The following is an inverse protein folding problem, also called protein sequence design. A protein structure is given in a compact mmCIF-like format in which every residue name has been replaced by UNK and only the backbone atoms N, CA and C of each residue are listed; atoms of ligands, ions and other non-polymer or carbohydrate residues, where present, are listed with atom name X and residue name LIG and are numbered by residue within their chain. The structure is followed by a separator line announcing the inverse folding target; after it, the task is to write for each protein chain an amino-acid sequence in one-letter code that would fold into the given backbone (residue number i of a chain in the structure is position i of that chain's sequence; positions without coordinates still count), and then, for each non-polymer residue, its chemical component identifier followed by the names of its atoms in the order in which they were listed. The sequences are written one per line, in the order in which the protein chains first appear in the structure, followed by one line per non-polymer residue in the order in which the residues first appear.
data_IF_353923688545
#
_entry.id   IF_353923688545
#
_cell.length_a   1.000
_cell.length_b   1.000
_cell.length_c   1.000
_cell.angle_alpha   90.00
_cell.angle_beta   90.00
_cell.angle_gamma   90.00
#
_symmetry.space_group_name_H-M   'P 1'
#
loop_
_entity.id
_entity.type
_entity.pdbx_description
1 polymer ?
#
# COMPACT_ATOMS: atom_id res chain seq x y z
N UNK A 1 4.36 29.54 -5.09
CA UNK A 1 3.78 28.27 -3.86
C UNK A 1 3.99 27.27 -4.84
N UNK A 2 5.02 26.52 -4.29
CA UNK A 2 5.17 25.21 -5.05
C UNK A 2 3.76 24.14 -4.27
N UNK A 3 3.92 22.71 -5.44
CA UNK A 3 2.56 21.95 -5.11
C UNK A 3 2.73 21.21 -3.39
N UNK A 4 3.77 21.32 -2.86
CA UNK A 4 4.26 20.95 -1.48
C UNK A 4 3.23 22.03 -0.39
N UNK A 5 3.36 22.68 -0.60
CA UNK A 5 2.28 23.65 0.77
C UNK A 5 1.13 23.55 0.51
N UNK A 6 0.26 23.32 -0.62
CA UNK A 6 -0.95 22.97 -0.71
C UNK A 6 -1.23 21.42 0.01
N UNK A 7 -0.47 20.41 -0.43
CA UNK A 7 -0.49 18.98 0.10
C UNK A 7 -0.37 19.16 1.66
N UNK A 8 0.46 19.93 2.01
CA UNK A 8 0.92 19.96 3.82
C UNK A 8 -0.50 20.39 4.12
N UNK A 9 -1.07 21.62 4.07
CA UNK A 9 -2.26 21.62 4.52
C UNK A 9 -3.58 20.89 4.38
N UNK A 10 -3.77 20.14 3.11
CA UNK A 10 -5.15 19.61 3.52
C UNK A 10 -4.66 17.92 3.76
N UNK A 11 -3.37 17.61 4.31
CA UNK A 11 -2.82 16.44 4.77
C UNK A 11 -2.73 16.55 6.55
N UNK A 12 -2.89 17.73 7.10
CA UNK A 12 -2.94 18.44 8.25
C UNK A 12 -4.13 18.45 8.42
N UNK A 13 -5.09 19.11 7.81
CA UNK A 13 -6.78 18.87 8.00
C UNK A 13 -6.93 17.47 8.10
N UNK A 14 -6.78 16.62 7.33
CA UNK A 14 -7.35 14.74 7.07
C UNK A 14 -6.60 13.61 8.15
N UNK A 15 -5.54 14.27 8.51
CA UNK A 15 -4.64 13.87 10.12
C UNK A 15 -5.32 14.11 10.97
N UNK A 16 -5.94 15.04 11.31
CA UNK A 16 -6.94 16.05 12.74
C UNK A 16 -7.61 14.72 12.22
N UNK A 17 -8.46 15.10 11.28
CA UNK A 17 -9.59 13.97 11.08
C UNK A 17 -9.79 12.44 11.33
N UNK A 18 -8.58 12.23 11.17
CA UNK A 18 -8.53 10.45 11.18
C UNK A 18 -6.94 10.35 12.26
N UNK A 19 -7.17 10.54 13.43
CA UNK A 19 -6.21 10.11 14.83
C UNK A 19 -6.76 9.08 15.04
N UNK A 20 -6.66 8.15 14.73
CA UNK A 20 -6.63 6.83 15.26
C UNK A 20 -6.19 5.80 14.43
N UNK A 21 -4.83 5.43 14.47
CA UNK A 21 -4.05 4.35 13.59
C UNK A 21 -3.73 5.11 12.71
N UNK A 22 -2.05 5.21 12.80
CA UNK A 22 -0.82 4.88 12.09
C UNK A 22 0.37 4.84 12.91
N UNK A 23 1.61 4.18 12.78
CA UNK A 23 2.48 4.64 13.16
C UNK A 23 3.33 5.44 11.93
N UNK A 24 3.52 7.23 12.17
CA UNK A 24 3.98 8.17 11.42
C UNK A 24 3.98 7.89 9.49
N UNK A 25 3.23 7.33 9.30
CA UNK A 25 3.22 7.82 8.12
C UNK A 25 3.58 9.45 7.22
N UNK A 26 4.60 9.29 6.64
CA UNK A 26 5.23 10.14 5.98
C UNK A 26 3.63 11.62 5.50
N UNK A 27 3.77 12.77 5.55
CA UNK A 27 2.93 13.36 5.14
C UNK A 27 2.75 13.30 3.84
N UNK A 28 3.77 12.90 2.83
CA UNK A 28 3.78 13.16 0.99
C UNK A 28 3.21 11.82 0.68
N UNK A 29 3.60 10.59 1.82
CA UNK A 29 2.65 9.25 1.64
C UNK A 29 1.80 9.83 1.45
N UNK A 30 0.47 10.34 2.89
CA UNK A 30 -0.89 10.67 2.53
C UNK A 30 -1.95 11.33 1.50
N UNK A 31 -0.50 12.33 1.39
CA UNK A 31 -1.51 13.36 0.29
C UNK A 31 -0.87 12.22 -1.17
N UNK A 32 -0.48 11.53 -1.78
CA UNK A 32 -0.51 10.65 -2.72
C UNK A 32 -1.49 9.51 -2.66
N UNK A 33 -1.62 9.38 -1.10
CA UNK A 33 -2.94 8.37 -1.35
C UNK A 33 -4.45 9.15 -1.60
N UNK A 34 -4.32 10.63 -0.74
CA UNK A 34 -5.72 10.61 -1.28
C UNK A 34 -6.28 11.43 -2.49
N UNK A 35 -5.09 11.35 -3.49
CA UNK A 35 -4.90 11.69 -4.57
C UNK A 35 -5.62 10.22 -5.39
N UNK A 36 -4.92 9.35 -4.84
CA UNK A 36 -5.80 7.95 -5.47
C UNK A 36 -7.68 7.84 -4.87
N UNK A 37 -7.61 8.07 -3.66
CA UNK A 37 -8.88 7.85 -3.22
C UNK A 37 -9.60 9.28 -3.75
N UNK A 38 -9.47 9.98 -4.16
CA UNK A 38 -10.41 11.02 -5.40
C UNK A 38 -10.41 10.75 -6.73
N UNK A 39 -10.27 9.79 -7.18
CA UNK A 39 -10.06 8.51 -8.45
C UNK A 39 -8.87 9.31 -9.67
N UNK A 40 -7.87 10.59 -8.47
CA UNK A 40 -6.71 10.85 -9.90
C UNK A 40 -5.70 10.17 -9.62
N UNK A 41 -5.78 9.15 -10.15
CA UNK A 41 -4.76 8.02 -10.18
C UNK A 41 -3.50 8.37 -10.94
N UNK A 42 -3.83 9.13 -12.01
CA UNK A 42 -2.42 9.71 -12.98
C UNK A 42 -1.47 10.50 -11.93
N UNK A 43 -2.40 11.07 -11.75
CA UNK A 43 -1.43 12.43 -10.99
C UNK A 43 -0.88 11.42 -9.36
N UNK A 44 -2.02 10.31 -8.65
CA UNK A 44 -0.94 10.05 -7.60
C UNK A 44 -0.52 9.27 -8.02
N UNK A 45 -0.15 8.54 -9.05
CA UNK A 45 1.14 7.82 -9.97
C UNK A 45 2.29 8.52 -9.81
N UNK A 46 2.24 9.90 -10.62
CA UNK A 46 2.99 10.62 -10.98
C UNK A 46 3.90 11.31 -10.05
N UNK A 47 2.77 12.14 -8.79
CA UNK A 47 3.66 12.32 -7.52
C UNK A 47 4.20 11.64 -6.68
N UNK A 48 4.15 10.54 -6.78
CA UNK A 48 4.48 8.75 -6.02
C UNK A 48 5.88 8.62 -6.95
N UNK A 49 6.24 8.69 -8.49
CA UNK A 49 7.27 8.74 -8.89
C UNK A 49 7.98 9.39 -8.98
N UNK A 50 7.89 11.17 -9.00
CA UNK A 50 8.80 12.24 -8.15
C UNK A 50 9.01 11.66 -6.84
N UNK A 51 8.08 11.40 -5.73
CA UNK A 51 8.84 11.32 -4.83
C UNK A 51 9.54 10.09 -4.73
N UNK A 52 9.71 9.04 -5.73
CA UNK A 52 10.45 8.05 -5.60
C UNK A 52 11.90 8.61 -5.74
N UNK A 53 12.00 9.48 -6.69
CA UNK A 53 13.47 9.78 -7.32
C UNK A 53 13.78 10.56 -6.10
N UNK A 54 13.27 11.31 -5.37
CA UNK A 54 13.89 12.40 -3.98
C UNK A 54 13.91 11.85 -2.73
N UNK A 55 13.22 10.44 -2.52
CA UNK A 55 13.31 9.95 -1.44
C UNK A 55 14.67 8.75 -0.72
N UNK A 56 14.79 8.64 0.55
CA UNK A 56 15.54 8.06 1.13
C UNK A 56 15.40 6.64 0.89
N UNK A 57 16.02 5.38 0.49
CA UNK A 57 15.65 3.77 0.43
C UNK A 57 15.04 3.44 1.40
N UNK A 58 14.65 3.96 2.58
CA UNK A 58 13.71 3.25 3.64
C UNK A 58 12.63 3.22 3.30
N UNK A 59 11.73 4.14 2.47
CA UNK A 59 10.17 4.74 2.51
C UNK A 59 9.88 4.34 0.62
N UNK A 60 10.98 3.60 0.01
CA UNK A 60 10.53 3.30 -1.39
C UNK A 60 9.72 1.81 -1.43
N UNK A 61 9.49 1.32 -0.28
CA UNK A 61 8.54 -0.05 -0.62
C UNK A 61 7.41 0.52 -0.25
N UNK A 62 6.69 1.42 0.33
CA UNK A 62 5.29 1.96 0.70
C UNK A 62 5.03 3.40 -0.59
N UNK A 63 6.05 3.72 -1.18
CA UNK A 63 6.01 4.67 -2.35
C UNK A 63 5.11 3.61 -3.23
N UNK A 64 6.39 2.72 -3.75
CA UNK A 64 5.81 1.24 -4.78
C UNK A 64 4.77 1.19 -4.69
N UNK A 65 4.61 0.37 -3.47
CA UNK A 65 3.13 0.08 -2.85
C UNK A 65 1.95 0.43 -3.33
N UNK A 66 2.55 2.08 -2.75
CA UNK A 66 0.77 3.28 -3.02
C UNK A 66 0.77 3.36 -4.89
N UNK A 67 1.73 3.42 -5.36
CA UNK A 67 1.67 3.53 -7.02
C UNK A 67 1.23 2.18 -7.83
N UNK A 68 1.41 0.64 -6.88
CA UNK A 68 0.77 -0.18 -7.24
C UNK A 68 -1.37 0.06 -7.03
N UNK A 69 -1.45 0.33 -5.96
CA UNK A 69 -2.73 0.56 -5.64
C UNK A 69 -3.10 1.76 -6.44
N UNK A 70 -2.38 2.95 -7.35
CA UNK A 70 -3.33 3.63 -7.83
C UNK A 70 -3.39 2.76 -9.15
N UNK A 71 -2.27 2.23 -9.80
CA UNK A 71 -2.88 1.37 -10.80
C UNK A 71 -3.55 0.23 -10.64
N UNK A 72 -3.88 -0.16 -9.96
CA UNK A 72 -4.83 -1.25 -9.45
C UNK A 72 -6.37 -0.13 -9.32
N UNK A 73 -6.58 0.37 -8.95
CA UNK A 73 -7.98 1.23 -8.66
C UNK A 73 -7.91 1.47 -9.90
N UNK A 74 -7.46 1.89 -11.06
CA UNK A 74 -7.41 2.24 -12.41
C UNK A 74 -7.63 1.02 -13.50
N UNK A 75 -7.66 -0.04 -12.72
CA UNK A 75 -7.59 -1.05 -13.66
C UNK A 75 -6.24 -1.89 -14.39
N UNK A 76 -5.13 -1.29 -14.45
CA UNK A 76 -4.02 -1.13 -15.10
C UNK A 76 -3.40 -2.55 -14.49
N UNK A 77 -3.74 -3.70 -14.01
CA UNK A 77 -3.27 -4.81 -13.48
C UNK A 77 -2.28 -5.70 -13.47
N UNK A 78 -1.74 -5.53 -14.92
CA UNK A 78 -0.45 -5.94 -15.18
C UNK A 78 1.01 -4.62 -14.27
N UNK A 79 0.82 -3.58 -14.68
CA UNK A 79 1.64 -2.79 -14.11
C UNK A 79 1.32 -2.66 -12.60
N UNK A 80 0.56 -2.80 -12.06
CA UNK A 80 0.31 -2.34 -10.12
C UNK A 80 0.97 -3.74 -9.69
N UNK A 81 0.92 -4.94 -10.18
CA UNK A 81 1.44 -6.46 -9.79
C UNK A 81 3.15 -5.64 -9.76
N UNK A 82 3.45 -5.50 -10.64
CA UNK A 82 5.32 -5.26 -11.18
C UNK A 82 5.57 -4.29 -10.14
N UNK A 83 4.83 -2.71 -9.45
CA UNK A 83 5.16 -2.39 -8.59
C UNK A 83 4.58 -2.76 -7.17
N UNK A 84 3.81 -3.72 -7.04
CA UNK A 84 3.49 -4.77 -5.75
C UNK A 84 4.73 -5.58 -5.65
N UNK A 85 5.29 -6.48 -6.56
CA UNK A 85 6.34 -7.16 -6.79
C UNK A 85 7.85 -6.63 -6.08
N UNK A 86 8.06 -5.16 -7.00
CA UNK A 86 9.31 -4.29 -6.28
C UNK A 86 9.13 -4.24 -4.56
N UNK A 87 8.06 -3.69 -4.29
CA UNK A 87 7.58 -3.07 -2.78
C UNK A 87 7.66 -4.42 -2.17
N UNK A 88 7.17 -5.39 -2.52
CA UNK A 88 7.14 -7.04 -1.85
C UNK A 88 9.08 -7.12 -1.64
N UNK A 89 9.74 -7.34 -2.46
CA UNK A 89 11.40 -7.74 -2.52
C UNK A 89 11.79 -6.35 -1.72
N UNK A 90 11.31 -5.13 -1.81
CA UNK A 90 12.00 -4.19 -0.62
C UNK A 90 11.65 -4.35 0.63
N UNK A 91 10.58 -4.50 0.76
CA UNK A 91 10.05 -5.21 2.71
C UNK A 91 10.68 -6.35 3.00
N UNK A 92 10.77 -7.42 1.93
CA UNK A 92 11.85 -8.90 2.35
C UNK A 92 12.76 -8.27 2.19
N UNK A 93 13.59 -7.23 1.98
CA UNK A 93 15.27 -7.15 1.76
C UNK A 93 15.48 -6.04 3.19
N UNK A 94 14.28 -5.51 3.69
CA UNK A 94 14.41 -4.59 4.72
C UNK A 94 14.41 -5.43 5.92
N UNK A 95 14.49 -4.41 7.17
CA UNK A 95 14.70 -5.06 8.79
C UNK A 95 13.42 -6.32 9.11
N UNK A 96 13.30 -7.23 10.33
CA UNK A 96 12.52 -7.81 10.32
C UNK A 96 10.73 -7.01 10.27
N UNK A 97 10.98 -6.05 11.13
CA UNK A 97 9.67 -5.42 11.50
C UNK A 97 8.82 -4.81 10.26
N UNK A 98 9.57 -4.59 9.00
CA UNK A 98 8.86 -4.70 7.81
C UNK A 98 8.20 -6.05 7.06
N UNK A 99 8.81 -7.26 7.53
CA UNK A 99 8.22 -8.37 7.25
C UNK A 99 6.32 -8.21 7.57
N UNK A 100 6.19 -7.79 8.33
CA UNK A 100 4.76 -7.57 8.74
C UNK A 100 4.02 -6.96 7.95
N UNK A 101 4.72 -5.72 7.19
CA UNK A 101 4.07 -4.74 5.98
C UNK A 101 3.51 -6.07 4.80
N UNK A 102 4.73 -7.01 4.35
CA UNK A 102 4.72 -7.14 2.56
C UNK A 102 3.02 -8.28 2.79
N UNK A 103 2.75 -8.56 3.84
CA UNK A 103 1.68 -8.91 3.78
C UNK A 103 0.00 -8.38 3.23
N UNK A 104 0.01 -6.81 3.52
CA UNK A 104 -0.41 -6.17 2.76
C UNK A 104 -0.58 -5.81 1.30
N UNK A 105 0.79 -6.20 0.73
CA UNK A 105 1.23 -5.98 -0.46
C UNK A 105 0.35 -7.53 -0.97
N UNK A 106 0.47 -9.07 -0.50
CA UNK A 106 0.05 -10.13 -0.97
C UNK A 106 -1.08 -10.35 -1.13
N UNK A 107 -2.15 -9.39 0.11
CA UNK A 107 -3.60 -8.95 0.10
C UNK A 107 -3.94 -8.26 -1.19
N UNK A 108 -2.95 -7.24 -1.52
CA UNK A 108 -3.50 -6.82 -2.69
C UNK A 108 -3.55 -7.30 -4.24
N UNK A 109 -2.30 -7.96 -4.80
CA UNK A 109 -2.51 -9.23 -5.15
C UNK A 109 -3.06 -10.37 -5.51
N UNK A 110 -3.43 -10.69 -4.61
CA UNK A 110 -4.98 -11.79 -4.05
C UNK A 110 -6.05 -10.98 -4.61
N UNK A 111 -6.65 -9.60 -4.32
CA UNK A 111 -7.35 -8.92 -4.79
C UNK A 111 -7.67 -8.75 -5.94
N UNK A 112 -6.06 -8.37 -6.86
CA UNK A 112 -6.13 -8.06 -7.79
C UNK A 112 -6.45 -9.42 -9.05
N UNK A 113 -6.05 -10.73 -8.55
CA UNK A 113 -6.49 -11.81 -9.12
C UNK A 113 -7.85 -12.26 -9.07
N UNK A 114 -8.44 -11.87 -7.77
CA UNK A 114 -9.84 -11.96 -7.51
C UNK A 114 -10.57 -11.42 -8.54
N UNK A 115 -10.18 -10.01 -8.49
CA UNK A 115 -10.91 -9.34 -9.76
C UNK A 115 -10.82 -9.82 -11.00
N UNK A 116 -9.48 -10.33 -11.56
CA UNK A 116 -9.60 -10.92 -12.99
C UNK A 116 -10.42 -12.73 -12.53
N UNK A 117 -11.09 -13.10 -11.90
CA UNK A 117 -11.62 -14.43 -11.64
C UNK A 117 -10.45 -15.55 -11.56
N UNK A 118 -9.39 -15.05 -10.68
CA UNK A 118 -8.38 -16.04 -10.62
C UNK A 118 -8.30 -16.62 -9.13
N UNK A 119 -9.58 -17.11 -8.66
CA UNK A 119 -9.81 -17.38 -7.30
C UNK A 119 -8.75 -18.54 -6.89
N UNK A 120 -8.21 -19.24 -7.43
CA UNK A 120 -7.17 -20.40 -7.02
C UNK A 120 -5.87 -19.99 -6.60
N UNK A 121 -5.37 -18.98 -7.92
CA UNK A 121 -4.26 -18.02 -7.16
C UNK A 121 -4.63 -16.89 -6.29
N UNK A 122 -5.67 -16.17 -5.98
CA UNK A 122 -6.17 -15.59 -5.65
C UNK A 122 -5.82 -15.39 -4.03
N UNK A 123 -6.68 -16.80 -3.27
CA UNK A 123 -6.55 -17.50 -2.30
C UNK A 123 -5.54 -18.16 -1.90
N UNK A 124 -4.06 -18.79 -2.36
CA UNK A 124 -3.40 -18.76 -2.12
C UNK A 124 -1.86 -17.37 -1.88
N UNK A 125 -2.26 -16.12 -2.52
CA UNK A 125 -1.67 -15.26 -2.10
C UNK A 125 -2.75 -14.83 -0.81
N UNK A 126 -3.71 -14.77 -0.07
CA UNK A 126 -4.24 -14.19 0.69
C UNK A 126 -4.06 -15.14 2.17
N UNK A 127 -3.63 -16.74 1.50
CA UNK A 127 -3.06 -17.75 2.86
C UNK A 127 -1.77 -17.36 3.15
N UNK A 128 -0.99 -17.05 2.43
CA UNK A 128 0.35 -16.95 2.60
C UNK A 128 0.26 -15.10 3.09
N UNK A 129 -0.37 -14.32 2.96
CA UNK A 129 -0.64 -13.00 3.58
C UNK A 129 -1.10 -12.87 5.42
N UNK A 130 -2.07 -14.19 5.58
CA UNK A 130 -2.37 -14.55 6.62
C UNK A 130 -1.18 -15.31 7.60
N UNK A 131 -0.84 -16.01 6.89
CA UNK A 131 0.61 -16.67 7.67
C UNK A 131 1.65 -16.09 7.90
N UNK A 132 1.80 -14.75 7.30
CA UNK A 132 2.51 -13.36 7.95
C UNK A 132 2.42 -12.66 9.25
N UNK A 133 0.82 -12.25 9.22
CA UNK A 133 0.69 -11.57 9.72
C UNK A 133 -0.13 -12.62 11.17
N UNK A 134 -0.37 -13.78 11.17
CA UNK A 134 -0.53 -14.89 11.94
C UNK A 134 1.16 -14.84 12.99
N UNK A 135 2.51 -14.58 12.55
CA UNK A 135 3.70 -14.62 13.10
C UNK A 135 3.88 -12.78 13.84
N UNK A 136 2.97 -12.04 13.41
CA UNK A 136 3.57 -10.57 14.32
C UNK A 136 2.09 -10.75 15.19
N UNK A 137 0.63 -11.14 15.24
CA UNK A 137 0.01 -10.61 15.40
C UNK A 137 -0.79 -11.61 16.52
N UNK A 138 -1.30 -11.24 17.42
CA UNK A 138 -2.69 -12.24 18.11
C UNK A 138 -3.86 -12.26 17.24
N UNK A 139 -4.29 -13.57 17.23
CA UNK A 139 -5.54 -13.96 16.25
C UNK A 139 -6.51 -13.18 16.50
N UNK A 140 -6.65 -12.61 17.99
CA UNK A 140 -7.89 -11.31 18.01
C UNK A 140 -7.42 -10.03 17.19
N UNK A 141 -6.32 -9.85 16.23
CA UNK A 141 -5.94 -8.42 15.86
C UNK A 141 -6.69 -8.10 14.54
N UNK A 142 -7.03 -6.63 14.54
CA UNK A 142 -7.88 -6.08 13.29
C UNK A 142 -7.04 -6.30 12.18
N UNK A 143 -5.82 -6.43 12.15
CA UNK A 143 -4.73 -7.15 10.83
C UNK A 143 -5.65 -8.53 10.08
N UNK A 144 -5.74 -9.57 11.18
CA UNK A 144 -5.86 -10.66 10.69
C UNK A 144 -7.50 -10.66 10.57
N UNK A 145 -8.30 -9.73 10.90
CA UNK A 145 -10.02 -9.69 10.29
C UNK A 145 -9.85 -9.11 9.22
N UNK A 146 -9.07 -8.43 8.36
CA UNK A 146 -8.42 -7.77 6.81
C UNK A 146 -8.35 -8.62 6.03
N UNK A 147 -7.41 -9.90 6.51
CA UNK A 147 -7.19 -11.08 5.54
C UNK A 147 -8.39 -11.99 5.39
N UNK A 148 -8.60 -12.51 6.76
CA UNK A 148 -9.94 -13.08 6.59
C UNK A 148 -11.18 -13.02 5.66
N UNK A 149 -11.27 -11.59 5.78
CA UNK A 149 -12.55 -11.37 5.10
C UNK A 149 -12.27 -11.08 3.42
N UNK A 150 -11.32 -11.70 3.11
CA UNK A 150 -10.87 -11.98 1.47
C UNK A 150 -10.96 -13.31 0.84
N UNK A 151 -10.52 -14.54 2.45
CA UNK A 151 -10.74 -15.22 2.01
C UNK A 151 -11.74 -16.45 1.91
#
# INVERSE_FOLDING_TARGET
MTLSNEGQKITEDYLELTQTETEELSVSIVFGRLLCDLGEYDKSKKYFEQLLNDSPKEDCAWIEFNIGRALSFKCEWNQAREYYNRAYDLMMKNKPTRVKDSAWILNNIGAILRDQKKYDEALNYFLQALKIREKFYSYDSVHIAHVLNNI
#
